data_IF_965520876475
#
_entry.id   IF_965520876475
#
_cell.length_a   1.000
_cell.length_b   1.000
_cell.length_c   1.000
_cell.angle_alpha   90.00
_cell.angle_beta   90.00
_cell.angle_gamma   90.00
#
_symmetry.space_group_name_H-M   'P 1'
#
loop_
_entity.id
_entity.type
_entity.pdbx_description
1 polymer ?
#
# COMPACT_ATOMS: atom_id res chain seq x y z
N UNK A 1 9.53 18.11 -4.20
CA UNK A 1 8.56 17.56 -2.71
C UNK A 1 10.10 16.94 -1.82
N UNK A 2 9.33 16.82 -0.43
CA UNK A 2 10.46 15.97 0.36
C UNK A 2 10.16 14.53 0.45
N UNK A 3 10.77 13.31 0.54
CA UNK A 3 10.55 12.19 0.94
C UNK A 3 9.27 12.08 2.37
N UNK A 4 9.23 12.45 2.99
CA UNK A 4 8.84 12.25 4.16
C UNK A 4 7.01 12.88 3.72
N UNK A 5 6.71 13.62 3.39
CA UNK A 5 5.32 14.25 2.64
C UNK A 5 5.13 12.89 1.46
N UNK A 6 6.10 13.15 0.77
CA UNK A 6 5.64 11.95 -0.22
C UNK A 6 5.26 10.52 -0.14
N UNK A 7 6.06 10.04 0.81
CA UNK A 7 5.48 8.12 1.45
C UNK A 7 3.98 8.81 2.29
N UNK A 8 4.26 9.80 2.96
CA UNK A 8 3.02 10.21 4.17
C UNK A 8 2.09 10.31 3.32
N UNK A 9 1.84 10.66 2.38
CA UNK A 9 0.54 10.80 1.37
C UNK A 9 0.18 9.18 0.98
N UNK A 10 0.56 8.96 0.11
CA UNK A 10 0.25 7.69 -0.40
C UNK A 10 0.28 6.51 0.59
N UNK A 11 0.61 6.63 2.35
CA UNK A 11 0.40 6.03 3.31
C UNK A 11 -1.17 5.87 3.64
N UNK A 12 -1.38 7.48 3.59
CA UNK A 12 -2.97 7.77 4.15
C UNK A 12 -3.68 7.55 3.02
N UNK A 13 -3.81 7.04 1.92
CA UNK A 13 -4.76 6.78 0.89
C UNK A 13 -4.50 4.59 0.53
N UNK A 14 -3.92 4.53 1.68
CA UNK A 14 -3.52 3.06 1.31
C UNK A 14 -2.78 2.11 0.24
N UNK A 15 -2.63 3.28 -0.97
CA UNK A 15 -1.87 2.80 -2.17
C UNK A 15 -0.03 1.90 -1.47
N UNK A 16 0.23 2.91 -0.93
CA UNK A 16 1.66 2.96 -0.34
C UNK A 16 2.18 2.67 -1.77
N UNK A 17 2.03 3.71 -2.92
CA UNK A 17 2.60 3.85 -4.23
C UNK A 17 4.26 3.71 -3.79
N UNK A 18 5.12 4.34 -3.60
CA UNK A 18 6.34 4.23 -3.91
C UNK A 18 6.91 3.85 -3.29
N UNK A 19 6.74 2.48 -2.39
CA UNK A 19 7.61 1.04 -1.65
C UNK A 19 7.17 0.00 -2.86
N UNK A 20 6.35 0.05 -4.01
CA UNK A 20 6.32 -1.19 -4.95
C UNK A 20 6.34 -0.60 -6.37
N UNK A 21 5.76 0.27 -6.68
CA UNK A 21 5.67 1.03 -7.95
C UNK A 21 6.69 0.48 -9.07
N UNK A 22 6.64 -0.11 -10.20
CA UNK A 22 7.36 -0.49 -11.17
C UNK A 22 7.84 -1.99 -10.69
N UNK A 23 8.20 -2.56 -9.69
CA UNK A 23 8.82 -3.99 -9.22
C UNK A 23 8.11 -5.15 -9.91
N UNK A 24 6.70 -4.85 -10.49
CA UNK A 24 6.14 -6.31 -11.18
C UNK A 24 6.20 -5.75 -12.33
N UNK A 25 6.61 -4.86 -13.16
CA UNK A 25 7.26 -4.69 -14.50
C UNK A 25 8.64 -5.41 -14.22
N UNK A 26 9.40 -4.79 -13.69
CA UNK A 26 10.82 -5.32 -13.38
C UNK A 26 10.61 -6.56 -13.24
N UNK A 27 10.19 -7.47 -12.31
CA UNK A 27 10.04 -9.01 -11.98
C UNK A 27 9.69 -9.52 -13.41
N UNK A 28 8.59 -9.16 -13.59
CA UNK A 28 7.74 -9.70 -15.02
C UNK A 28 9.07 -9.70 -16.43
N UNK A 29 9.56 -8.89 -16.17
CA UNK A 29 10.96 -8.71 -17.39
C UNK A 29 11.76 -10.14 -17.27
N UNK A 30 12.55 -10.59 -15.76
CA UNK A 30 13.39 -11.19 -15.70
C UNK A 30 12.73 -12.79 -15.72
N UNK A 31 13.65 -13.80 -15.55
CA UNK A 31 13.43 -14.69 -15.46
C UNK A 31 12.66 -15.77 -14.09
N UNK A 32 12.59 -16.09 -13.68
CA UNK A 32 11.48 -16.74 -12.55
C UNK A 32 12.53 -17.73 -11.90
N UNK A 33 13.04 -18.42 -12.70
CA UNK A 33 14.05 -19.09 -12.25
C UNK A 33 15.41 -18.65 -11.08
N UNK A 34 15.69 -17.59 -12.17
CA UNK A 34 16.72 -17.07 -11.34
C UNK A 34 16.32 -16.18 -10.59
N UNK A 35 15.05 -15.06 -10.54
CA UNK A 35 14.94 -14.58 -9.42
C UNK A 35 14.41 -15.26 -8.02
N UNK A 36 14.16 -16.68 -8.21
CA UNK A 36 13.87 -17.47 -7.15
C UNK A 36 15.01 -18.07 -6.61
N UNK A 37 16.11 -18.07 -7.12
CA UNK A 37 17.67 -18.21 -7.23
C UNK A 37 18.41 -17.34 -6.37
N UNK A 38 18.26 -16.34 -6.57
CA UNK A 38 18.62 -14.58 -5.79
C UNK A 38 17.64 -14.88 -4.86
N UNK A 39 16.51 -14.90 -4.74
CA UNK A 39 15.89 -14.96 -3.29
C UNK A 39 16.48 -15.89 -2.05
N UNK A 40 16.73 -17.08 -2.85
CA UNK A 40 17.42 -18.24 -1.67
C UNK A 40 18.76 -18.32 -1.57
N UNK A 41 19.85 -17.39 -2.40
CA UNK A 41 20.73 -17.51 -2.04
C UNK A 41 21.59 -15.96 -1.50
N UNK A 42 20.64 -14.89 -2.04
CA UNK A 42 21.48 -13.48 -1.93
C UNK A 42 20.25 -12.64 -0.63
N UNK A 43 20.88 -12.36 0.54
CA UNK A 43 20.68 -11.71 1.31
C UNK A 43 19.57 -10.49 1.49
N UNK A 44 20.07 -9.97 0.04
CA UNK A 44 20.27 -8.64 0.03
C UNK A 44 18.87 -8.74 -0.88
N UNK A 45 18.22 -9.51 -1.77
CA UNK A 45 17.55 -9.43 -3.06
C UNK A 45 16.42 -10.31 -1.83
N UNK A 46 16.51 -10.81 -1.12
CA UNK A 46 15.65 -11.67 -0.05
C UNK A 46 15.00 -10.30 1.03
N UNK A 47 15.91 -9.82 1.15
CA UNK A 47 15.39 -8.39 2.32
C UNK A 47 14.40 -7.65 1.42
N UNK A 48 14.82 -7.48 0.31
CA UNK A 48 13.60 -6.57 -0.45
C UNK A 48 12.50 -6.82 -0.96
N UNK A 49 12.40 -8.13 -1.71
CA UNK A 49 11.51 -9.36 -1.69
C UNK A 49 10.29 -9.24 -0.32
N UNK A 50 11.07 -9.26 0.73
CA UNK A 50 10.49 -9.37 1.97
C UNK A 50 9.83 -8.09 2.59
N UNK A 51 10.41 -6.81 1.88
CA UNK A 51 9.88 -5.34 2.40
C UNK A 51 9.00 -5.59 1.55
N UNK A 52 8.79 -5.41 -0.09
CA UNK A 52 7.19 -5.65 -0.84
C UNK A 52 6.75 -6.70 -0.44
N UNK A 53 6.56 -7.58 -0.03
CA UNK A 53 5.87 -8.11 0.64
C UNK A 53 5.13 -7.42 2.12
N UNK A 54 5.49 -7.18 2.58
CA UNK A 54 5.05 -6.90 4.05
C UNK A 54 4.47 -4.80 3.50
N UNK A 55 5.22 -4.41 2.57
CA UNK A 55 4.33 -3.04 2.22
C UNK A 55 2.85 -3.74 1.37
N UNK A 56 2.92 -4.22 0.27
CA UNK A 56 2.04 -5.06 -0.04
C UNK A 56 0.57 -5.32 1.12
N UNK A 57 0.92 -5.75 1.79
CA UNK A 57 0.09 -6.60 3.17
C UNK A 57 -0.38 -5.76 3.45
N UNK A 58 -0.04 -4.22 3.28
CA UNK A 58 -0.40 -3.36 4.51
C UNK A 58 -1.33 -2.56 3.35
N UNK A 59 -1.51 -2.32 1.70
CA UNK A 59 -2.05 -1.59 0.89
C UNK A 59 -3.16 -2.43 0.79
N UNK A 60 -4.27 -1.49 0.52
CA UNK A 60 -5.61 -1.63 0.04
C UNK A 60 -6.32 -0.67 -1.30
N UNK A 61 -6.32 -1.62 -2.54
CA UNK A 61 -6.66 -1.00 -3.20
C UNK A 61 -8.15 -0.23 -3.44
N UNK A 62 -9.00 -1.34 -2.70
CA UNK A 62 -10.01 -1.27 -2.38
C UNK A 62 -10.23 0.44 -1.47
N UNK A 63 -9.49 0.57 -0.60
CA UNK A 63 -9.72 1.85 -0.26
C UNK A 63 -9.21 3.03 -1.08
N UNK A 64 -8.25 2.42 -1.29
CA UNK A 64 -7.21 3.44 -2.46
C UNK A 64 -8.05 3.95 -3.60
N UNK A 65 -9.22 3.57 -4.32
CA UNK A 65 -10.25 3.88 -5.19
C UNK A 65 -11.38 4.55 -4.71
N UNK A 66 -11.35 4.57 -3.46
CA UNK A 66 -12.72 5.56 -2.60
C UNK A 66 -11.98 7.07 -2.76
N UNK A 67 -10.73 6.95 -2.56
CA UNK A 67 -9.97 7.91 -2.68
C UNK A 67 -10.62 9.16 -3.69
N UNK A 68 -10.07 7.59 -4.86
CA UNK A 68 -10.76 8.61 -6.65
C UNK A 68 -11.96 9.81 -6.65
N UNK A 69 -12.93 9.27 -5.89
CA UNK A 69 -13.97 10.01 -5.53
C UNK A 69 -13.63 11.51 -5.28
N UNK A 70 -12.75 11.85 -5.14
CA UNK A 70 -12.05 13.30 -4.70
C UNK A 70 -11.32 13.91 -5.95
N UNK A 71 -10.69 13.43 -6.95
CA UNK A 71 -9.94 13.97 -8.39
C UNK A 71 -11.32 13.67 -9.58
N UNK A 72 -11.25 14.71 -10.19
CA UNK A 72 -11.79 15.23 -11.49
C UNK A 72 -11.54 14.23 -12.54
N UNK A 73 -10.12 13.62 -12.49
CA UNK A 73 -9.57 13.17 -13.72
C UNK A 73 -8.73 11.21 -12.93
N UNK A 74 -8.97 10.24 -13.00
CA UNK A 74 -8.40 9.53 -12.11
C UNK A 74 -7.71 8.17 -13.45
N UNK A 75 -7.22 8.76 -14.56
CA UNK A 75 -6.70 8.14 -15.45
C UNK A 75 -5.32 7.89 -15.88
N UNK A 76 -5.07 7.44 -14.13
CA UNK A 76 -3.55 7.35 -13.72
C UNK A 76 -3.92 5.75 -12.64
N UNK A 77 -5.44 5.54 -12.44
CA UNK A 77 -5.85 4.61 -11.74
C UNK A 77 -5.26 3.10 -12.10
N UNK A 78 -5.87 3.06 -13.51
CA UNK A 78 -5.87 1.40 -14.20
C UNK A 78 -4.68 1.41 -13.79
N UNK A 79 -3.97 1.83 -14.78
CA UNK A 79 -1.93 1.54 -15.10
C UNK A 79 -1.37 0.98 -13.36
N UNK A 80 -1.80 2.00 -12.55
CA UNK A 80 -1.48 1.94 -10.82
C UNK A 80 -2.11 0.63 -10.18
N UNK A 81 -3.09 0.27 -10.18
CA UNK A 81 -3.72 -0.70 -9.80
C UNK A 81 -3.18 -2.55 -10.55
N UNK A 82 -3.35 -2.31 -11.70
CA UNK A 82 -2.65 -3.34 -12.67
C UNK A 82 -0.72 -4.01 -12.30
N UNK A 83 -0.24 -2.36 -12.13
CA UNK A 83 0.91 -2.13 -11.53
C UNK A 83 0.98 -2.82 -10.15
N UNK A 84 0.12 -3.32 -9.30
CA UNK A 84 -0.15 -3.37 -8.07
C UNK A 84 -0.57 -5.21 -8.10
N UNK A 85 -1.19 -5.39 -8.96
CA UNK A 85 -1.79 -6.78 -8.85
C UNK A 85 -0.72 -8.17 -9.57
N UNK A 86 0.13 -7.19 -10.88
CA UNK A 86 1.46 -7.54 -11.48
C UNK A 86 2.45 -7.45 -9.77
N UNK A 87 2.62 -6.96 -9.51
CA UNK A 87 3.56 -6.82 -8.17
C UNK A 87 3.22 -7.61 -6.86
N UNK A 88 1.94 -8.36 -6.80
CA UNK A 88 1.47 -9.27 -6.15
C UNK A 88 2.14 -10.68 -6.10
N UNK A 89 1.60 -10.63 -7.32
CA UNK A 89 1.98 -12.19 -8.69
C UNK A 89 2.82 -12.19 -8.21
N UNK A 90 3.91 -11.52 -8.82
CA UNK A 90 5.41 -11.84 -9.28
C UNK A 90 6.06 -11.91 -7.59
N UNK A 91 5.94 -11.34 -6.46
CA UNK A 91 6.29 -11.57 -5.26
C UNK A 91 5.82 -12.92 -4.61
N UNK A 92 4.72 -13.53 -4.84
CA UNK A 92 3.66 -14.70 -4.30
C UNK A 92 4.76 -16.24 -5.26
N UNK A 93 4.98 -15.58 -6.56
CA UNK A 93 5.59 -16.46 -7.76
C UNK A 93 7.08 -16.79 -7.30
N UNK A 94 8.15 -15.84 -6.61
CA UNK A 94 9.24 -15.61 -6.26
C UNK A 94 9.26 -16.35 -5.36
N UNK A 95 8.81 -15.76 -3.74
CA UNK A 95 8.16 -16.68 -2.39
C UNK A 95 7.50 -17.91 -2.33
N UNK A 96 6.96 -18.24 -3.31
CA UNK A 96 6.34 -20.04 -3.53
C UNK A 96 5.21 -20.19 -2.32
N UNK A 97 4.65 -18.85 -1.90
CA UNK A 97 3.52 -18.83 -1.49
C UNK A 97 1.81 -18.34 -1.83
N UNK A 98 0.91 -18.96 -1.46
CA UNK A 98 -0.83 -18.75 -2.03
C UNK A 98 -0.81 -17.21 -1.66
N UNK A 99 -0.70 -17.02 -0.08
CA UNK A 99 -0.91 -15.49 -0.21
C UNK A 99 0.47 -14.75 0.71
N UNK A 100 0.30 -13.01 0.57
CA UNK A 100 1.44 -12.31 1.10
C UNK A 100 1.17 -12.54 2.55
N UNK A 101 2.89 -12.84 3.00
CA UNK A 101 3.20 -13.35 4.43
C UNK A 101 2.76 -14.73 4.74
N UNK A 102 2.23 -15.64 3.92
CA UNK A 102 1.61 -16.94 4.42
C UNK A 102 3.10 -17.19 5.35
N UNK A 103 4.53 -16.91 5.52
CA UNK A 103 5.48 -17.50 6.02
C UNK A 103 5.94 -16.47 7.69
N UNK A 104 4.65 -15.68 7.75
CA UNK A 104 4.99 -14.72 8.87
C UNK A 104 3.68 -14.77 9.21
N UNK A 105 2.94 -15.83 9.54
CA UNK A 105 1.62 -15.69 10.32
C UNK A 105 1.17 -14.87 11.12
N UNK A 106 1.62 -14.57 12.32
CA UNK A 106 1.69 -13.67 13.77
C UNK A 106 1.58 -12.08 12.94
N UNK A 107 2.50 -11.66 11.80
CA UNK A 107 2.39 -10.46 10.91
C UNK A 107 1.21 -10.38 10.10
N UNK A 108 0.60 -10.88 9.89
CA UNK A 108 -0.46 -11.69 8.73
C UNK A 108 -1.29 -10.83 9.29
N UNK A 109 -1.56 -12.02 10.60
CA UNK A 109 -2.80 -12.29 11.87
C UNK A 109 -2.89 -10.60 11.71
N UNK A 110 -2.10 -10.17 12.69
CA UNK A 110 -1.80 -8.60 13.11
C UNK A 110 -2.19 -7.53 12.21
N UNK A 111 -1.86 -7.70 10.87
CA UNK A 111 -2.39 -6.88 9.90
C UNK A 111 -3.73 -6.89 9.50
N UNK A 112 -4.49 -8.37 9.20
CA UNK A 112 -6.19 -8.43 8.92
C UNK A 112 -7.02 -8.12 10.42
N UNK A 113 -5.97 -8.21 11.52
CA UNK A 113 -7.16 -7.59 12.62
C UNK A 113 -6.65 -6.28 12.77
N UNK A 114 -5.75 -4.88 12.26
CA UNK A 114 -5.75 -3.94 12.47
C UNK A 114 -6.61 -3.54 11.20
N UNK A 115 -6.52 -4.01 9.91
CA UNK A 115 -7.17 -3.05 8.55
C UNK A 115 -8.49 -2.85 9.12
N UNK A 116 -9.45 -3.44 9.45
CA UNK A 116 -10.83 -3.21 10.01
C UNK A 116 -11.31 -2.23 10.48
N UNK A 117 -10.00 -1.71 11.61
CA UNK A 117 -10.19 -0.60 12.33
C UNK A 117 -9.59 0.84 11.47
N UNK A 118 -9.00 0.70 10.86
CA UNK A 118 -8.07 2.07 9.62
C UNK A 118 -9.32 2.21 8.60
N UNK A 119 -9.85 0.89 8.10
CA UNK A 119 -10.95 1.36 6.93
C UNK A 119 -12.06 2.30 7.27
N UNK A 120 -12.48 1.85 7.84
CA UNK A 120 -13.88 3.27 8.43
C UNK A 120 -13.02 4.72 8.75
N UNK A 121 -11.96 4.25 9.26
CA UNK A 121 -10.87 6.15 9.57
C UNK A 121 -10.68 6.76 7.72
N UNK A 122 -10.64 5.36 7.09
CA UNK A 122 -9.93 6.17 5.70
C UNK A 122 -11.73 6.68 5.05
N UNK A 123 -12.91 5.81 4.80
CA UNK A 123 -14.15 6.30 4.71
C UNK A 123 -14.30 7.46 5.25
N UNK A 124 -14.13 7.55 6.48
CA UNK A 124 -14.21 9.07 6.78
C UNK A 124 -13.48 10.35 6.85
N UNK A 125 -12.11 9.96 6.30
CA UNK A 125 -11.27 10.93 6.01
C UNK A 125 -11.64 11.10 4.40
N UNK A 126 -12.06 10.65 3.55
CA UNK A 126 -12.53 10.46 2.41
C UNK A 126 -13.71 12.03 2.18
N UNK A 127 -14.88 12.05 3.60
CA UNK A 127 -15.86 12.63 3.66
C UNK A 127 -15.47 13.53 4.17
N UNK A 128 -14.01 13.99 4.72
CA UNK A 128 -13.76 14.61 5.71
C UNK A 128 -13.19 16.21 4.51
N UNK A 129 -12.22 14.98 3.70
CA UNK A 129 -11.63 15.73 2.55
C UNK A 129 -11.96 16.41 1.60
N UNK A 130 -13.64 15.91 1.11
CA UNK A 130 -14.86 16.26 0.62
C UNK A 130 -15.11 17.90 0.86
N UNK A 131 -15.76 17.48 2.28
CA UNK A 131 -16.03 18.70 2.68
C UNK A 131 -15.12 19.89 3.20
N UNK A 132 -14.17 19.71 3.48
CA UNK A 132 -12.63 20.66 3.31
C UNK A 132 -12.74 21.30 1.98
N UNK A 133 -12.44 20.49 0.50
CA UNK A 133 -12.13 20.89 -0.55
C UNK A 133 -13.62 21.65 -1.10
N UNK A 134 -14.54 21.64 -0.46
CA UNK A 134 -15.74 22.85 -0.70
C UNK A 134 -15.59 23.97 0.51
N UNK A 135 -15.00 24.23 1.06
CA UNK A 135 -14.75 25.26 1.87
C UNK A 135 -15.13 25.21 3.41
N UNK A 136 -15.48 23.70 3.70
CA UNK A 136 -15.54 23.94 5.07
C UNK A 136 -14.55 23.47 6.18
N UNK A 137 -14.45 24.56 6.47
CA UNK A 137 -13.43 25.09 7.84
C UNK A 137 -13.70 23.74 8.80
N UNK A 138 -14.49 23.54 9.18
CA UNK A 138 -15.30 22.82 10.38
C UNK A 138 -14.80 21.27 10.35
N UNK A 139 -14.63 20.82 9.00
CA UNK A 139 -13.90 19.70 9.02
C UNK A 139 -12.49 19.18 9.08
N UNK A 140 -11.73 20.85 9.19
CA UNK A 140 -10.24 20.47 9.93
C UNK A 140 -9.61 19.81 10.83
N UNK A 141 -10.66 20.07 12.16
CA UNK A 141 -10.00 19.43 13.31
C UNK A 141 -10.34 17.65 12.78
N UNK A 142 -11.60 17.06 12.89
CA UNK A 142 -11.83 16.02 12.57
C UNK A 142 -10.93 15.01 11.35
N UNK A 143 -10.16 16.23 10.35
CA UNK A 143 -9.47 15.51 9.45
C UNK A 143 -8.29 15.33 10.04
N UNK A 144 -7.46 16.14 10.66
CA UNK A 144 -6.36 16.15 11.37
C UNK A 144 -6.36 14.64 12.46
N UNK A 145 -7.61 14.40 13.06
CA UNK A 145 -7.69 12.96 13.70
C UNK A 145 -7.51 12.01 12.70
N UNK A 146 -8.43 11.94 11.83
CA UNK A 146 -8.04 11.07 10.87
C UNK A 146 -6.82 10.62 10.58
N UNK A 147 -6.11 11.82 10.27
CA UNK A 147 -4.79 11.01 8.96
C UNK A 147 -3.28 10.99 10.20
N UNK A 148 -3.68 11.56 12.02
CA UNK A 148 -3.09 11.13 12.54
C UNK A 148 -3.68 9.32 13.19
N UNK A 149 -4.41 9.04 13.03
CA UNK A 149 -4.96 7.47 13.52
C UNK A 149 -4.80 6.55 12.47
N UNK A 150 -4.86 7.43 11.37
CA UNK A 150 -4.26 6.13 10.21
C UNK A 150 -2.97 5.63 9.83
N UNK A 151 -2.41 7.05 10.40
CA UNK A 151 -0.47 6.98 11.00
C UNK A 151 -0.05 6.04 11.69
N UNK A 152 -1.00 6.09 12.72
CA UNK A 152 -0.91 5.00 14.13
C UNK A 152 -1.46 3.81 13.77
N UNK A 153 -1.99 3.58 13.08
CA UNK A 153 -3.11 2.01 12.51
C UNK A 153 -1.63 1.49 12.03
N UNK A 154 -1.51 2.19 10.72
CA UNK A 154 -0.22 1.57 9.25
C UNK A 154 1.16 1.25 10.05
N UNK A 155 1.72 2.37 11.10
CA UNK A 155 2.55 1.85 11.63
C UNK A 155 3.69 2.09 9.88
N UNK A 156 4.96 1.58 10.67
CA UNK A 156 6.09 1.83 9.83
C UNK A 156 5.45 1.10 8.02
N UNK A 157 5.59 1.81 6.91
CA UNK A 157 5.38 1.75 5.89
C UNK A 157 6.20 2.23 4.48
N UNK A 158 7.82 2.38 4.84
CA UNK A 158 8.44 2.51 4.08
C UNK A 158 9.96 2.95 5.29
#
# INVERSE_FOLDING_TARGET
MRAIPWVFAWTQNRCLLPAWYGCGSAFASADLAELRGLYREWPFFRTLVQNLEMTLAKSSMEIAAEYLELVDEASLWEPIAAEHARTVAAVLDIVETASLLDRHPVVQRSITVRNPYVDPMNAIQVSLLRRYRAGDEEAVPPLLRSIAGIAAGLRNTG
#
